data_IF_581832954932
#
_entry.id   IF_581832954932
#
_cell.length_a   1.000
_cell.length_b   1.000
_cell.length_c   1.000
_cell.angle_alpha   90.00
_cell.angle_beta   90.00
_cell.angle_gamma   90.00
#
_symmetry.space_group_name_H-M   'P 1'
#
loop_
_entity.id
_entity.type
_entity.pdbx_description
1 polymer ?
#
# COMPACT_ATOMS: atom_id res chain seq x y z
N UNK A 1 7.80 -40.50 -10.28
CA UNK A 1 7.58 -39.84 -9.24
C UNK A 1 5.43 -39.98 -9.46
N UNK A 2 5.46 -39.88 -7.90
CA UNK A 2 3.59 -40.14 -7.49
C UNK A 2 2.72 -39.70 -8.10
N UNK A 3 1.78 -39.58 -8.63
CA UNK A 3 0.96 -38.39 -9.53
C UNK A 3 0.00 -37.97 -8.72
N UNK A 4 0.31 -38.01 -7.18
CA UNK A 4 -0.18 -37.59 -5.90
C UNK A 4 0.84 -36.44 -5.27
N UNK A 5 1.85 -35.97 -5.67
CA UNK A 5 2.93 -34.55 -5.91
C UNK A 5 2.84 -33.86 -7.00
N UNK A 6 2.83 -34.55 -8.41
CA UNK A 6 2.62 -33.80 -9.46
C UNK A 6 1.62 -32.87 -9.53
N UNK A 7 0.62 -33.27 -9.64
CA UNK A 7 -0.41 -32.29 -10.01
C UNK A 7 -0.56 -31.18 -8.93
N UNK A 8 -0.32 -30.99 -7.37
CA UNK A 8 -0.32 -29.56 -6.77
C UNK A 8 1.03 -29.12 -6.39
N UNK A 9 2.13 -29.80 -7.20
CA UNK A 9 3.54 -28.70 -7.89
C UNK A 9 2.83 -27.89 -8.76
N UNK A 10 1.94 -29.00 -10.01
CA UNK A 10 1.83 -28.08 -11.03
C UNK A 10 0.90 -26.60 -10.86
N UNK A 11 0.10 -26.95 -9.81
CA UNK A 11 -1.23 -26.06 -9.41
C UNK A 11 -0.48 -25.02 -8.80
N UNK A 12 0.21 -25.26 -8.22
CA UNK A 12 1.38 -24.20 -7.33
C UNK A 12 1.79 -23.35 -7.93
N UNK A 13 3.04 -24.16 -8.92
CA UNK A 13 3.80 -23.01 -9.82
C UNK A 13 3.18 -22.02 -10.92
N UNK A 14 1.99 -22.49 -11.44
CA UNK A 14 0.80 -22.35 -12.55
C UNK A 14 0.09 -21.11 -11.59
N UNK A 15 -0.28 -20.76 -10.52
CA UNK A 15 -0.70 -19.96 -9.34
C UNK A 15 0.23 -18.72 -9.29
N UNK A 16 1.46 -19.48 -8.85
CA UNK A 16 2.51 -18.42 -8.81
C UNK A 16 3.08 -17.40 -10.16
N UNK A 17 2.91 -18.33 -11.19
CA UNK A 17 3.04 -17.74 -12.42
C UNK A 17 2.46 -16.83 -12.68
N UNK A 18 0.79 -16.83 -12.56
CA UNK A 18 -0.09 -16.17 -13.06
C UNK A 18 -0.52 -14.63 -12.40
N UNK A 19 0.06 -15.11 -10.67
CA UNK A 19 0.25 -13.98 -9.86
C UNK A 19 1.24 -13.26 -9.94
N UNK A 20 2.50 -13.88 -10.50
CA UNK A 20 3.36 -12.72 -10.77
C UNK A 20 3.22 -11.71 -12.26
N UNK A 21 2.65 -12.76 -13.26
CA UNK A 21 2.27 -11.98 -14.63
C UNK A 21 1.75 -10.63 -14.22
N UNK A 22 -0.04 -10.92 -13.63
CA UNK A 22 -0.85 -9.96 -13.23
C UNK A 22 0.02 -8.88 -12.52
N UNK A 23 0.44 -9.10 -11.20
CA UNK A 23 1.22 -8.24 -10.59
C UNK A 23 1.97 -7.13 -11.33
N UNK A 24 3.02 -7.64 -12.53
CA UNK A 24 3.66 -7.03 -13.18
C UNK A 24 2.79 -6.48 -14.43
N UNK A 25 1.77 -6.87 -14.93
CA UNK A 25 1.03 -6.09 -16.10
C UNK A 25 0.26 -5.13 -15.03
N UNK A 26 -0.60 -5.00 -13.72
CA UNK A 26 -0.74 -4.04 -12.74
C UNK A 26 0.16 -3.20 -12.67
N UNK A 27 1.34 -3.10 -12.43
CA UNK A 27 2.77 -2.11 -12.35
C UNK A 27 2.71 -1.79 -13.19
N UNK A 28 3.21 -2.27 -14.61
CA UNK A 28 3.47 -1.65 -15.76
C UNK A 28 2.18 -0.85 -15.90
N UNK A 29 0.50 -1.00 -15.95
CA UNK A 29 -0.17 0.01 -16.25
C UNK A 29 -0.41 0.89 -15.38
N UNK A 30 0.04 0.98 -13.72
CA UNK A 30 -0.35 1.88 -12.87
C UNK A 30 1.06 2.78 -13.72
N UNK A 31 2.07 2.42 -13.52
CA UNK A 31 2.79 3.63 -14.41
C UNK A 31 2.29 4.31 -15.51
N UNK A 32 1.92 3.28 -16.29
CA UNK A 32 1.43 4.79 -17.40
C UNK A 32 0.51 5.34 -17.60
N UNK A 33 -0.53 5.28 -16.41
CA UNK A 33 -1.58 5.74 -15.64
C UNK A 33 -1.46 6.88 -14.86
N UNK A 34 0.00 7.06 -14.72
CA UNK A 34 0.51 8.22 -14.05
C UNK A 34 0.27 7.61 -12.37
N UNK A 35 -0.28 6.79 -11.54
CA UNK A 35 -0.31 6.40 -10.37
C UNK A 35 0.48 7.37 -9.70
N UNK A 36 1.80 6.87 -10.05
CA UNK A 36 2.58 7.41 -8.69
C UNK A 36 3.70 8.61 -9.32
N UNK A 37 2.64 9.83 -10.08
CA UNK A 37 3.38 10.82 -10.44
C UNK A 37 3.34 12.28 -9.45
N UNK A 38 2.37 12.04 -8.35
CA UNK A 38 2.29 12.70 -7.39
C UNK A 38 2.04 12.01 -6.07
N UNK A 39 2.79 11.19 -5.32
CA UNK A 39 2.49 10.29 -4.54
C UNK A 39 2.40 11.03 -3.30
N UNK A 40 3.05 12.16 -3.05
CA UNK A 40 3.03 12.94 -2.13
C UNK A 40 1.25 13.53 -1.83
N UNK A 41 0.71 14.64 -3.32
CA UNK A 41 -0.38 14.72 -3.09
C UNK A 41 -1.64 13.52 -2.82
N UNK A 42 -1.33 12.39 -3.22
CA UNK A 42 -1.76 11.38 -3.41
C UNK A 42 -2.00 11.06 -2.20
N UNK A 43 -0.91 10.86 -1.34
CA UNK A 43 -1.00 10.72 0.11
C UNK A 43 -2.18 11.67 1.19
N UNK A 44 -1.79 12.90 0.74
CA UNK A 44 -3.09 13.83 1.08
C UNK A 44 -4.58 13.60 0.80
N UNK A 45 -4.90 12.94 -0.44
CA UNK A 45 -6.29 12.57 -0.92
C UNK A 45 -7.38 11.88 0.65
N UNK A 46 -6.69 11.00 1.48
CA UNK A 46 -7.65 10.42 2.69
C UNK A 46 -7.59 11.85 3.47
N UNK A 47 -7.59 12.48 3.39
CA UNK A 47 -7.55 14.34 4.97
C UNK A 47 -8.66 14.70 3.79
N UNK A 48 -10.02 15.42 4.15
CA UNK A 48 -10.96 16.48 3.85
C UNK A 48 -10.19 17.78 4.13
N UNK A 49 -10.78 18.45 3.48
CA UNK A 49 -10.43 19.61 3.52
C UNK A 49 -10.17 20.45 4.95
N UNK A 50 -10.94 19.96 5.75
CA UNK A 50 -10.70 20.88 6.89
C UNK A 50 -9.74 19.51 8.29
N UNK A 51 -9.29 18.65 7.97
CA UNK A 51 -8.22 18.06 8.10
C UNK A 51 -6.84 18.41 8.41
N UNK A 52 -6.43 18.20 9.88
CA UNK A 52 -4.97 18.94 9.48
C UNK A 52 -3.94 17.56 8.89
N UNK A 53 -3.25 18.16 7.72
CA UNK A 53 -1.95 17.69 7.56
C UNK A 53 -1.03 17.37 8.54
N UNK A 54 -0.10 16.18 9.18
CA UNK A 54 0.45 16.14 9.64
C UNK A 54 0.32 16.31 11.57
N UNK A 55 -1.14 17.04 12.08
CA UNK A 55 -1.18 17.02 13.11
C UNK A 55 -1.39 15.37 13.33
N UNK A 56 -1.85 15.11 15.15
CA UNK A 56 -2.19 14.03 15.47
C UNK A 56 -3.41 14.93 16.14
N UNK A 57 -5.09 14.43 15.78
CA UNK A 57 -5.78 14.59 16.08
C UNK A 57 -6.29 14.02 17.15
N UNK A 58 -6.40 12.45 17.18
CA UNK A 58 -6.71 11.54 18.36
C UNK A 58 -5.69 11.50 19.53
N UNK A 59 -6.55 11.47 21.09
CA UNK A 59 -5.64 11.34 22.02
C UNK A 59 -7.35 10.96 23.11
N UNK A 60 -6.22 9.41 24.04
CA UNK A 60 -6.95 9.44 25.05
C UNK A 60 -7.68 9.87 25.70
N UNK A 61 -9.06 10.09 26.84
CA UNK A 61 -9.63 10.93 27.07
C UNK A 61 -8.52 11.13 28.38
N UNK A 62 -8.71 12.31 28.64
CA UNK A 62 -7.63 12.87 29.89
C UNK A 62 -5.96 13.33 29.22
N UNK A 63 -5.53 13.11 28.15
CA UNK A 63 -4.61 13.45 27.49
C UNK A 63 -4.61 14.83 26.79
N UNK A 64 -3.72 15.38 27.25
CA UNK A 64 -3.29 16.99 26.81
C UNK A 64 -2.78 16.40 25.59
N UNK A 65 -3.08 17.29 24.32
CA UNK A 65 -2.50 17.16 22.80
C UNK A 65 -1.44 16.96 23.08
N UNK A 66 -0.25 16.07 22.53
CA UNK A 66 0.61 16.03 22.15
C UNK A 66 1.61 16.72 21.06
N UNK A 67 2.56 17.91 21.66
CA UNK A 67 2.88 18.85 20.75
C UNK A 67 3.77 18.28 19.28
N UNK A 68 3.38 18.86 18.56
CA UNK A 68 4.15 18.15 16.95
C UNK A 68 5.71 18.01 17.59
N UNK A 69 5.61 16.78 16.62
CA UNK A 69 6.92 16.19 16.68
C UNK A 69 8.16 16.65 16.37
N UNK A 70 8.55 17.15 16.80
CA UNK A 70 10.02 17.76 16.63
C UNK A 70 11.54 17.59 15.99
N UNK A 71 11.34 17.47 14.90
CA UNK A 71 12.57 16.70 14.43
C UNK A 71 14.53 17.46 13.96
N UNK A 72 13.62 18.99 14.79
CA UNK A 72 15.34 19.44 14.65
C UNK A 72 15.72 19.67 12.87
N UNK A 73 15.41 19.39 12.23
CA UNK A 73 15.79 19.49 10.59
C UNK A 73 14.82 20.28 9.59
#
# INVERSE_FOLDING_TARGET
>A
MSTAFLMPTLVIFGMMIAMSASALAALYWATQDGQFVDIEKNAECIFDKDEPIGKCTDYFPGQAPQPPFNNGK
#
